data_IF_141528670639
#
_entry.id   IF_141528670639
#
_cell.length_a   1.000
_cell.length_b   1.000
_cell.length_c   1.000
_cell.angle_alpha   90.00
_cell.angle_beta   90.00
_cell.angle_gamma   90.00
#
_symmetry.space_group_name_H-M   'P 1'
#
loop_
_entity.id
_entity.type
_entity.pdbx_description
1 polymer ?
#
# COMPACT_ATOMS: atom_id res chain seq x y z
N UNK A 1 4.36 12.98 8.79
CA UNK A 1 3.74 11.13 8.51
C UNK A 1 4.19 11.22 6.93
N UNK A 2 4.84 9.68 6.79
CA UNK A 2 5.28 9.64 5.43
C UNK A 2 4.83 8.12 4.70
N UNK A 3 4.32 8.47 3.42
CA UNK A 3 3.88 6.67 2.69
C UNK A 3 4.13 7.33 1.18
N UNK A 4 4.94 5.84 0.60
CA UNK A 4 4.88 5.94 -0.98
C UNK A 4 3.30 5.08 -1.07
N UNK A 5 3.49 6.03 -2.63
CA UNK A 5 2.62 5.47 -3.58
C UNK A 5 2.06 4.40 -3.30
N UNK A 6 3.52 3.25 -3.75
CA UNK A 6 3.36 1.86 -4.21
C UNK A 6 2.88 0.92 -3.46
N UNK A 7 2.07 1.44 -2.40
CA UNK A 7 1.52 0.34 -1.61
C UNK A 7 -0.32 0.45 -1.72
N UNK A 8 -0.91 1.44 -0.35
CA UNK A 8 -1.93 1.49 -0.53
C UNK A 8 -2.27 2.79 -1.37
N UNK A 9 -1.72 3.90 -1.66
CA UNK A 9 -2.02 5.28 -2.11
C UNK A 9 -2.25 5.18 -3.78
N UNK A 10 -1.54 4.39 -4.35
CA UNK A 10 -1.23 4.20 -6.04
C UNK A 10 -0.02 3.45 -6.64
N UNK A 11 0.30 3.90 -7.40
CA UNK A 11 1.11 3.45 -8.54
C UNK A 11 2.82 3.68 -7.57
N UNK A 12 4.02 3.24 -7.84
CA UNK A 12 5.27 3.28 -7.31
C UNK A 12 5.83 4.74 -7.76
N UNK A 13 6.64 5.27 -7.67
CA UNK A 13 7.26 6.71 -7.80
C UNK A 13 6.94 8.05 -7.33
N UNK A 14 5.80 7.79 -6.68
CA UNK A 14 5.35 9.05 -5.84
C UNK A 14 4.99 8.91 -4.47
N UNK A 15 5.67 10.02 -3.38
CA UNK A 15 5.63 9.82 -1.88
C UNK A 15 4.99 11.00 -1.98
N UNK A 16 3.93 10.70 -0.85
CA UNK A 16 2.81 11.44 0.36
C UNK A 16 3.56 12.24 1.66
N UNK A 17 4.03 12.70 1.91
CA UNK A 17 4.19 13.57 3.06
C UNK A 17 3.53 14.61 3.65
N UNK A 18 2.82 14.29 4.66
CA UNK A 18 2.27 15.25 5.96
C UNK A 18 3.30 16.23 6.97
N UNK A 19 3.50 17.11 6.62
CA UNK A 19 4.25 17.44 7.63
C UNK A 19 4.02 18.77 8.70
N UNK A 20 4.11 18.86 9.50
CA UNK A 20 3.40 19.88 10.44
C UNK A 20 3.50 21.23 9.99
N UNK A 21 3.60 22.63 9.97
CA UNK A 21 4.05 23.25 9.37
C UNK A 21 5.39 24.09 10.25
N UNK A 22 4.60 23.90 11.54
CA UNK A 22 5.98 24.51 12.57
C UNK A 22 7.15 23.72 12.46
N UNK A 23 7.17 22.12 11.94
CA UNK A 23 8.37 21.70 11.58
C UNK A 23 9.37 21.71 10.74
N UNK A 24 8.79 22.88 9.97
CA UNK A 24 9.33 23.20 8.07
C UNK A 24 9.94 24.37 8.98
N UNK A 25 11.61 24.14 9.07
CA UNK A 25 12.67 25.15 9.63
C UNK A 25 13.14 25.79 8.02
N UNK A 26 13.66 27.13 8.35
CA UNK A 26 14.38 27.98 6.91
C UNK A 26 15.76 26.60 6.25
N UNK A 27 15.14 26.91 4.96
CA UNK A 27 16.28 25.79 4.28
C UNK A 27 18.02 25.70 4.97
N UNK A 28 18.52 24.67 4.67
CA UNK A 28 19.96 24.63 5.01
C UNK A 28 20.89 24.84 3.91
N UNK A 29 21.83 24.34 4.40
CA UNK A 29 23.09 24.89 2.34
C UNK A 29 22.81 23.79 2.02
N UNK A 30 23.08 23.43 0.73
CA UNK A 30 22.73 22.20 -0.25
C UNK A 30 23.59 21.34 0.35
N UNK A 31 24.62 21.68 0.65
CA UNK A 31 25.65 20.58 1.47
C UNK A 31 25.02 19.30 1.93
N UNK A 32 23.97 20.06 3.34
CA UNK A 32 23.54 19.60 4.47
C UNK A 32 22.23 18.63 3.70
N UNK A 33 21.72 19.37 3.25
CA UNK A 33 20.15 19.09 2.46
C UNK A 33 19.44 19.44 0.79
N UNK A 34 19.97 18.69 0.03
CA UNK A 34 19.74 18.82 -1.51
C UNK A 34 18.17 19.74 -1.62
N UNK A 35 18.25 20.59 -2.35
CA UNK A 35 17.06 21.32 -2.75
C UNK A 35 15.61 20.62 -2.96
N UNK A 36 15.95 19.63 -4.05
CA UNK A 36 14.63 19.13 -4.33
C UNK A 36 14.29 18.03 -3.01
N UNK A 37 14.55 17.51 -1.95
CA UNK A 37 14.21 17.32 -0.83
C UNK A 37 13.47 17.74 0.56
N UNK A 38 14.13 19.26 0.25
CA UNK A 38 13.80 20.08 1.37
C UNK A 38 12.31 21.00 1.56
N UNK A 39 12.12 20.29 2.39
CA UNK A 39 10.85 20.93 2.47
C UNK A 39 10.16 22.21 2.76
N UNK A 40 11.49 23.14 3.08
CA UNK A 40 10.96 24.48 3.05
C UNK A 40 10.73 24.97 1.69
N UNK A 41 11.53 23.98 0.82
CA UNK A 41 11.92 24.61 -0.77
C UNK A 41 10.59 24.18 -1.19
N UNK A 42 10.04 23.23 -1.08
CA UNK A 42 9.18 22.34 -1.67
C UNK A 42 7.29 22.57 -1.50
N UNK A 43 7.42 23.33 0.34
CA UNK A 43 5.96 24.15 0.88
C UNK A 43 6.25 25.34 0.24
N UNK A 44 7.27 26.05 -0.43
CA UNK A 44 6.94 27.58 -0.55
C UNK A 44 7.69 27.86 -2.43
N UNK A 45 7.78 26.94 -2.87
CA UNK A 45 7.31 27.05 -4.06
C UNK A 45 6.22 27.57 -4.83
N UNK A 46 6.45 27.98 -6.02
CA UNK A 46 5.77 29.14 -6.90
C UNK A 46 5.84 27.94 -8.20
N UNK A 47 4.55 28.54 -8.94
CA UNK A 47 3.23 29.12 -8.88
C UNK A 47 2.28 28.12 -7.74
N UNK A 48 2.73 26.63 -7.03
CA UNK A 48 1.95 25.87 -6.32
C UNK A 48 2.73 25.51 -5.51
N UNK A 49 2.91 25.29 -4.50
CA UNK A 49 3.53 24.01 -3.10
C UNK A 49 3.78 22.74 -3.86
N UNK A 50 4.92 22.48 -3.97
CA UNK A 50 5.27 20.92 -4.68
C UNK A 50 5.66 20.82 -5.41
N UNK A 51 6.01 22.21 -6.20
CA UNK A 51 5.87 21.81 -7.99
C UNK A 51 7.43 22.53 -8.20
N UNK A 52 8.59 22.56 -7.38
CA UNK A 52 9.99 23.20 -7.52
C UNK A 52 10.50 22.50 -8.16
N UNK A 53 9.99 21.09 -8.66
CA UNK A 53 10.87 20.34 -10.54
C UNK A 53 9.56 19.74 -10.47
N UNK A 54 9.33 19.43 -11.93
CA UNK A 54 8.32 18.55 -12.58
C UNK A 54 8.27 17.14 -11.77
N UNK A 55 7.02 16.97 -10.88
CA UNK A 55 6.27 15.91 -10.59
C UNK A 55 5.94 14.95 -11.84
N UNK A 56 5.68 13.73 -10.82
CA UNK A 56 5.50 12.54 -11.22
C UNK A 56 3.99 12.67 -11.48
N UNK A 57 2.91 13.78 -12.32
CA UNK A 57 2.33 14.01 -12.54
C UNK A 57 1.20 13.04 -12.80
N UNK A 58 1.72 11.82 -13.97
CA UNK A 58 0.54 10.63 -13.97
C UNK A 58 0.23 9.74 -12.11
N UNK A 59 1.41 9.81 -11.43
CA UNK A 59 1.14 9.10 -10.52
C UNK A 59 0.56 9.96 -8.94
N UNK A 60 0.52 10.98 -9.33
CA UNK A 60 -0.22 11.83 -8.27
C UNK A 60 -1.70 12.05 -9.03
N UNK A 61 -2.19 11.93 -10.43
CA UNK A 61 -3.33 11.72 -10.98
C UNK A 61 -4.04 10.47 -10.36
N UNK A 62 -3.21 9.30 -10.43
CA UNK A 62 -3.70 8.09 -9.82
C UNK A 62 -3.80 7.85 -8.36
N UNK A 63 -2.93 8.39 -7.72
CA UNK A 63 -3.77 9.06 -6.27
C UNK A 63 -4.99 9.46 -6.06
N UNK A 64 -4.94 10.61 -6.76
CA UNK A 64 -6.48 11.27 -6.97
C UNK A 64 -7.36 10.03 -6.98
N UNK A 65 -7.14 9.95 -8.00
CA UNK A 65 -8.74 8.55 -8.42
C UNK A 65 -8.27 7.66 -7.32
N UNK A 66 -7.26 6.69 -6.71
CA UNK A 66 -7.59 5.81 -5.81
C UNK A 66 -8.10 6.69 -4.53
N UNK A 67 -8.05 8.10 -3.75
CA UNK A 67 -8.93 8.52 -2.39
C UNK A 67 -9.75 9.08 -2.88
N UNK A 68 -10.10 9.52 -4.61
CA UNK A 68 -11.68 9.62 -4.55
C UNK A 68 -12.69 8.21 -4.52
N UNK A 69 -12.08 7.05 -4.85
CA UNK A 69 -12.87 5.85 -4.97
C UNK A 69 -12.76 5.80 -3.60
N UNK A 70 -12.13 5.88 -2.34
CA UNK A 70 -12.29 5.52 -1.09
C UNK A 70 -13.34 6.56 -0.53
N UNK A 71 -13.56 7.96 -0.61
CA UNK A 71 -14.78 8.50 -0.40
C UNK A 71 -15.73 8.20 -0.78
N UNK A 72 -16.07 8.07 -2.08
CA UNK A 72 -17.27 7.47 -2.57
C UNK A 72 -17.82 5.96 -2.19
N UNK A 73 -17.22 5.43 -1.95
CA UNK A 73 -17.01 4.18 -1.49
C UNK A 73 -17.63 3.55 0.25
N UNK A 74 -17.09 4.40 1.20
CA UNK A 74 -16.92 4.98 2.15
C UNK A 74 -17.78 6.06 3.33
N UNK A 75 -17.90 6.95 1.87
CA UNK A 75 -18.15 8.50 2.38
C UNK A 75 -17.43 8.95 3.07
N UNK A 76 -17.01 10.70 3.07
CA UNK A 76 -15.50 11.55 3.59
C UNK A 76 -15.33 11.63 5.16
N UNK A 77 -16.19 11.11 6.10
CA UNK A 77 -16.24 11.41 7.45
C UNK A 77 -15.73 9.97 7.81
N UNK A 78 -16.37 9.38 7.62
CA UNK A 78 -16.37 7.51 7.68
C UNK A 78 -15.08 7.13 7.18
N UNK A 79 -14.13 7.11 5.87
CA UNK A 79 -13.26 6.54 5.03
C UNK A 79 -12.68 5.74 5.94
N UNK A 80 -11.82 6.51 6.74
CA UNK A 80 -10.74 5.42 7.71
C UNK A 80 -11.32 4.43 8.44
N UNK A 81 -12.66 5.09 9.79
CA UNK A 81 -12.84 3.78 10.00
C UNK A 81 -13.35 3.00 9.09
N UNK A 82 -13.64 2.86 8.33
CA UNK A 82 -14.41 1.56 7.47
C UNK A 82 -13.42 1.08 6.69
N UNK A 83 -12.58 1.70 6.46
CA UNK A 83 -11.21 0.81 5.97
C UNK A 83 -10.74 0.14 6.62
N UNK A 84 -10.25 0.36 7.92
CA UNK A 84 -9.91 -0.34 9.10
C UNK A 84 -10.85 -1.72 9.69
N UNK A 85 -11.98 -0.93 9.70
CA UNK A 85 -12.88 -2.37 10.14
C UNK A 85 -12.85 -3.40 9.01
N UNK A 86 -12.58 -3.20 7.81
CA UNK A 86 -12.39 -3.91 6.64
C UNK A 86 -11.46 -5.29 6.40
N UNK A 87 -10.18 -3.94 6.77
CA UNK A 87 -9.03 -4.51 6.89
C UNK A 87 -9.38 -5.67 7.93
N UNK A 88 -9.34 -5.08 8.96
CA UNK A 88 -9.71 -6.15 10.50
C UNK A 88 -9.71 -7.48 10.17
N UNK A 89 -11.32 -7.19 9.58
CA UNK A 89 -12.09 -8.30 8.75
C UNK A 89 -11.64 -9.39 8.02
N UNK A 90 -10.72 -8.65 7.38
CA UNK A 90 -10.09 -9.35 6.28
C UNK A 90 -9.10 -9.91 7.20
N UNK A 91 -8.48 -9.78 7.83
CA UNK A 91 -6.84 -10.06 8.50
C UNK A 91 -7.92 -11.66 9.59
N UNK A 92 -8.41 -11.46 10.10
CA UNK A 92 -9.25 -12.09 11.13
C UNK A 92 -10.19 -13.70 10.24
N UNK A 93 -10.69 -13.38 8.93
CA UNK A 93 -10.62 -14.89 8.21
C UNK A 93 -9.11 -15.32 7.79
N UNK A 94 -8.18 -14.81 7.48
CA UNK A 94 -6.99 -16.02 7.01
C UNK A 94 -6.37 -16.03 8.74
N UNK A 95 -6.10 -15.70 9.83
CA UNK A 95 -5.91 -15.44 10.84
C UNK A 95 -6.88 -16.74 11.66
N UNK A 96 -7.80 -16.60 11.30
CA UNK A 96 -8.82 -17.55 11.82
C UNK A 96 -8.77 -18.91 11.18
N UNK A 97 -8.52 -18.86 9.71
CA UNK A 97 -7.85 -20.30 8.72
C UNK A 97 -6.32 -20.68 9.97
N UNK A 98 -5.26 -19.75 9.87
CA UNK A 98 -3.99 -20.39 10.37
C UNK A 98 -4.30 -20.81 11.98
N UNK A 99 -5.10 -20.15 12.74
CA UNK A 99 -5.38 -20.60 13.88
C UNK A 99 -6.24 -22.03 14.23
N UNK A 100 -6.84 -22.23 12.84
CA UNK A 100 -7.78 -24.00 13.32
C UNK A 100 -7.16 -25.19 12.14
N UNK A 101 -5.50 -24.29 11.90
CA UNK A 101 -4.99 -24.86 10.97
C UNK A 101 -4.52 -26.81 11.62
N UNK A 102 -4.56 -26.48 12.97
CA UNK A 102 -3.89 -27.89 14.17
C UNK A 102 -2.46 -27.71 13.65
N UNK A 103 -1.76 -26.56 13.44
CA UNK A 103 -0.20 -26.38 13.51
C UNK A 103 0.26 -26.46 11.77
N UNK A 104 -0.55 -26.78 10.96
CA UNK A 104 -0.02 -27.18 9.69
C UNK A 104 0.05 -25.23 9.48
N UNK A 105 -0.11 -24.23 9.99
CA UNK A 105 -0.21 -23.65 9.47
C UNK A 105 0.41 -22.83 10.64
N UNK A 106 1.90 -22.08 10.33
CA UNK A 106 2.79 -21.26 11.69
C UNK A 106 2.65 -20.16 12.00
N UNK A 107 2.16 -18.79 12.89
CA UNK A 107 2.99 -17.93 13.13
C UNK A 107 4.38 -17.12 12.97
N UNK A 108 5.10 -16.76 11.70
CA UNK A 108 6.36 -16.43 11.89
C UNK A 108 7.05 -15.43 12.80
N UNK A 109 5.67 -14.53 13.35
CA UNK A 109 5.89 -13.71 14.23
C UNK A 109 5.21 -13.49 15.50
N UNK A 110 6.04 -13.56 16.55
CA UNK A 110 5.54 -14.23 18.05
C UNK A 110 4.57 -12.92 18.19
N UNK A 111 4.31 -11.80 17.64
CA UNK A 111 3.98 -10.90 18.81
C UNK A 111 2.52 -10.69 18.13
N UNK A 112 1.02 -10.80 19.02
CA UNK A 112 -0.41 -10.67 18.53
C UNK A 112 -0.86 -9.69 18.65
N UNK A 113 -0.30 -8.34 18.87
CA UNK A 113 -0.41 -7.09 18.22
C UNK A 113 -0.56 -6.83 16.53
N UNK A 114 0.14 -7.42 15.89
CA UNK A 114 0.24 -7.44 14.84
C UNK A 114 -0.51 -8.03 13.88
N UNK A 115 -0.97 -8.54 14.69
CA UNK A 115 -2.51 -9.38 13.52
C UNK A 115 -3.70 -9.01 13.26
N UNK A 116 -3.28 -7.24 13.85
CA UNK A 116 -4.67 -6.12 13.75
C UNK A 116 -3.49 -5.49 11.92
N UNK A 117 -2.65 -5.67 12.00
CA UNK A 117 -1.98 -5.17 10.61
C UNK A 117 -2.64 -5.29 9.00
N UNK A 118 -2.56 -4.78 8.13
CA UNK A 118 -3.32 -5.59 7.06
C UNK A 118 -2.15 -6.08 6.24
N UNK A 119 -0.72 -6.43 7.09
CA UNK A 119 0.18 -7.77 6.57
C UNK A 119 -0.10 -9.23 7.20
N UNK A 120 -0.15 -10.06 6.63
CA UNK A 120 -0.31 -11.21 7.47
C UNK A 120 1.07 -12.16 6.40
N UNK A 121 1.71 -12.85 8.06
CA UNK A 121 3.17 -13.48 8.11
C UNK A 121 2.63 -14.55 8.57
N UNK A 122 2.36 -15.88 7.46
CA UNK A 122 2.41 -17.34 7.83
C UNK A 122 3.44 -18.18 7.77
N UNK A 123 3.83 -18.81 7.73
CA UNK A 123 4.26 -20.25 7.07
C UNK A 123 3.98 -21.45 7.46
N UNK A 124 5.13 -22.82 7.16
CA UNK A 124 4.76 -23.72 7.33
C UNK A 124 5.61 -24.80 8.24
N UNK A 125 5.71 -25.68 9.31
CA UNK A 125 6.60 -26.71 9.71
C UNK A 125 7.73 -27.15 8.74
N UNK A 126 7.24 -27.39 7.78
CA UNK A 126 8.13 -28.26 6.31
C UNK A 126 7.87 -27.35 5.30
N UNK A 127 9.27 -27.06 5.11
CA UNK A 127 9.70 -26.44 3.93
C UNK A 127 9.57 -26.79 2.49
N UNK A 128 9.41 -27.92 2.42
CA UNK A 128 8.80 -28.64 1.27
C UNK A 128 7.36 -28.77 1.25
N UNK A 129 6.40 -28.52 1.98
CA UNK A 129 4.66 -27.71 1.87
C UNK A 129 4.46 -26.58 1.73
N UNK A 130 5.61 -25.58 2.28
CA UNK A 130 5.36 -24.35 2.10
C UNK A 130 5.44 -23.94 0.66
N UNK A 131 6.76 -24.25 0.26
CA UNK A 131 7.36 -24.51 -1.62
C UNK A 131 6.50 -25.05 -2.77
N UNK A 132 5.74 -26.44 -2.07
CA UNK A 132 4.49 -26.71 -3.43
C UNK A 132 3.57 -25.17 -2.64
N UNK A 133 3.10 -25.05 -1.43
CA UNK A 133 2.22 -24.38 -1.68
C UNK A 133 2.38 -22.86 -2.85
N UNK A 134 3.75 -22.37 -2.66
CA UNK A 134 3.68 -21.22 -3.29
C UNK A 134 3.60 -21.36 -4.83
N UNK A 135 4.36 -22.45 -5.46
CA UNK A 135 4.21 -22.61 -6.66
C UNK A 135 2.48 -23.38 -6.82
N UNK A 136 2.09 -23.82 -6.04
CA UNK A 136 0.60 -23.78 -6.52
C UNK A 136 -0.18 -22.59 -6.58
N UNK A 137 0.06 -21.50 -5.28
CA UNK A 137 -0.46 -19.44 -5.71
C UNK A 137 -0.23 -19.31 -7.07
N UNK A 138 1.32 -19.64 -7.27
CA UNK A 138 1.92 -18.98 -8.31
C UNK A 138 1.09 -19.28 -9.57
N UNK A 139 0.80 -21.04 -9.75
CA UNK A 139 -0.04 -21.28 -11.14
C UNK A 139 -2.05 -20.88 -10.80
N UNK A 140 -2.07 -20.70 -9.45
CA UNK A 140 -3.20 -20.42 -9.39
C UNK A 140 -3.95 -18.80 -9.86
N UNK A 141 -3.13 -17.72 -9.25
CA UNK A 141 -2.77 -16.65 -9.41
C UNK A 141 -2.54 -15.90 -10.74
N UNK A 142 -1.88 -16.62 -11.10
CA UNK A 142 -1.44 -16.59 -12.91
C UNK A 142 -2.61 -16.53 -13.71
N UNK A 143 -3.59 -18.23 -13.61
CA UNK A 143 -4.35 -18.34 -14.32
C UNK A 143 -5.62 -17.17 -13.73
N UNK A 144 -5.83 -16.94 -12.66
CA UNK A 144 -7.58 -16.23 -12.22
C UNK A 144 -6.77 -14.67 -12.64
N UNK A 145 -5.62 -14.37 -12.66
CA UNK A 145 -5.74 -12.94 -13.27
C UNK A 145 -5.15 -12.86 -14.40
N UNK A 146 -5.27 -14.09 -15.37
CA UNK A 146 -5.02 -13.90 -17.13
C UNK A 146 -6.21 -14.31 -17.24
N UNK A 147 -6.99 -15.10 -17.02
CA UNK A 147 -8.10 -15.69 -17.63
C UNK A 147 -9.10 -14.63 -17.80
N UNK A 148 -9.56 -14.02 -16.88
CA UNK A 148 -10.32 -12.76 -17.27
C UNK A 148 -9.88 -11.80 -18.54
N UNK A 149 -8.46 -11.52 -18.57
CA UNK A 149 -7.47 -10.72 -19.69
C UNK A 149 -8.02 -11.47 -20.91
N UNK A 150 -7.78 -12.79 -21.01
CA UNK A 150 -7.56 -13.28 -22.47
C UNK A 150 -9.18 -13.67 -22.54
N UNK A 151 -10.08 -13.82 -22.01
CA UNK A 151 -11.24 -14.29 -22.19
C UNK A 151 -11.77 -12.74 -22.63
N UNK A 152 -11.15 -11.62 -22.17
CA UNK A 152 -11.60 -10.34 -22.81
C UNK A 152 -10.97 -9.89 -23.91
N UNK A 153 -9.94 -10.17 -24.31
CA UNK A 153 -9.04 -10.31 -25.47
C UNK A 153 -9.66 -11.42 -26.81
N UNK A 154 -10.36 -12.37 -26.24
CA UNK A 154 -11.11 -13.60 -26.98
C UNK A 154 -12.15 -12.85 -27.05
N UNK A 155 -13.06 -11.60 -26.94
CA UNK A 155 -14.17 -11.19 -27.32
C UNK A 155 -14.47 -10.24 -28.19
N UNK A 156 -13.28 -10.01 -28.54
CA UNK A 156 -12.88 -8.51 -29.32
C UNK A 156 -12.15 -8.88 -30.53
N UNK A 157 -12.11 -9.82 -31.07
CA UNK A 157 -11.58 -10.55 -32.19
C UNK A 157 -12.89 -11.73 -32.99
#
# INVERSE_FOLDING_TARGET
>A
IYASGGKNLGPAGVCLAIVREDLIRPSSPPYVCPSFIDFHIQSTSTPLCSLYNTPPTFAIYMVNLVLGYYQKAYGPSDTLANVQKKAIRRAAQVWGTVDRSNGFYTVISATVHLRRLPTVCFGSVSMVVQVAFLRYVQQYVLRARFAPLIAAACRSV
#
